data_IF_219570142708
#
_entry.id   IF_219570142708
#
_cell.length_a   1.000
_cell.length_b   1.000
_cell.length_c   1.000
_cell.angle_alpha   90.00
_cell.angle_beta   90.00
_cell.angle_gamma   90.00
#
_symmetry.space_group_name_H-M   'P 1'
#
loop_
_entity.id
_entity.type
_entity.pdbx_description
1 polymer ?
#
# COMPACT_ATOMS: atom_id res chain seq x y z
N UNK A 1 18.86 -6.71 20.28
CA UNK A 1 19.66 -5.98 19.39
C UNK A 1 18.33 -4.65 19.48
N UNK A 2 19.21 -3.77 19.76
CA UNK A 2 17.86 -2.10 19.41
C UNK A 2 17.60 -2.13 17.70
N UNK A 3 16.17 -2.55 17.34
CA UNK A 3 15.55 -2.27 16.42
C UNK A 3 15.43 -0.85 16.23
N UNK A 4 16.38 0.17 15.23
CA UNK A 4 16.25 1.72 15.12
C UNK A 4 15.88 1.88 13.07
N UNK A 5 15.12 2.12 13.38
CA UNK A 5 14.72 2.87 11.95
C UNK A 5 14.91 4.40 11.17
N UNK A 6 15.99 4.67 12.01
CA UNK A 6 16.17 5.80 11.98
C UNK A 6 17.51 6.13 11.33
N UNK A 7 17.83 4.64 11.13
CA UNK A 7 19.39 4.67 10.44
C UNK A 7 19.78 4.71 9.17
N UNK A 8 20.43 6.09 8.34
CA UNK A 8 20.33 5.95 7.13
C UNK A 8 20.97 4.94 6.58
N UNK A 9 20.42 4.65 5.54
CA UNK A 9 20.60 3.46 4.46
C UNK A 9 20.08 1.88 4.97
N UNK A 10 19.39 1.62 6.15
CA UNK A 10 19.18 0.99 6.63
C UNK A 10 17.40 0.89 6.96
N UNK A 11 16.64 1.13 5.83
CA UNK A 11 15.07 1.03 6.05
C UNK A 11 14.74 -0.23 5.88
N UNK A 12 15.22 -1.33 6.77
CA UNK A 12 14.44 -2.74 6.09
C UNK A 12 13.30 -2.85 6.33
N UNK A 13 12.59 -2.05 7.18
CA UNK A 13 11.20 -2.35 7.87
C UNK A 13 10.53 -1.09 6.75
N UNK A 14 10.95 -0.27 6.35
CA UNK A 14 10.20 1.56 6.39
C UNK A 14 10.22 1.26 4.51
N UNK A 15 10.61 0.76 4.23
CA UNK A 15 11.24 0.39 2.53
C UNK A 15 10.04 -0.24 2.37
N UNK A 16 10.06 -1.26 2.58
CA UNK A 16 8.55 -2.71 2.26
C UNK A 16 7.35 -1.53 2.38
N UNK A 17 7.12 -1.03 3.66
CA UNK A 17 6.01 -0.39 3.71
C UNK A 17 5.69 1.11 3.14
N UNK A 18 6.83 1.55 2.87
CA UNK A 18 6.50 2.71 1.88
C UNK A 18 6.02 2.39 0.83
N UNK A 19 6.67 1.27 -0.15
CA UNK A 19 5.86 0.45 -1.36
C UNK A 19 4.78 -0.01 -1.30
N UNK A 20 4.46 -0.01 -0.14
CA UNK A 20 2.97 -1.09 -0.15
C UNK A 20 1.91 0.99 0.02
N UNK A 21 2.03 1.63 0.49
CA UNK A 21 1.59 2.70 1.06
C UNK A 21 1.76 3.27 -0.18
N UNK A 22 3.03 3.83 -1.14
CA UNK A 22 2.92 3.79 -2.46
C UNK A 22 2.11 3.28 -3.65
N UNK A 23 1.84 1.87 -3.42
CA UNK A 23 1.19 1.22 -4.41
C UNK A 23 -0.48 1.88 -4.14
N UNK A 24 -1.06 1.77 -2.65
CA UNK A 24 -2.36 2.07 -2.33
C UNK A 24 -2.66 3.35 -2.78
N UNK A 25 -1.81 4.47 -2.43
CA UNK A 25 -1.99 5.74 -2.65
C UNK A 25 -2.06 5.70 -4.54
N UNK A 26 -1.01 5.52 -5.29
CA UNK A 26 -1.38 5.25 -6.85
C UNK A 26 -2.39 5.07 -7.29
N UNK A 27 -3.20 3.94 -6.55
CA UNK A 27 -4.49 2.80 -7.40
C UNK A 27 -5.66 3.43 -6.44
N UNK A 28 -5.70 4.33 -5.49
CA UNK A 28 -6.97 5.13 -4.86
C UNK A 28 -6.76 6.06 -5.53
N UNK A 29 -6.25 7.18 -5.93
CA UNK A 29 -5.67 8.37 -6.46
C UNK A 29 -5.97 8.52 -8.27
N UNK A 30 -5.53 7.29 -8.36
CA UNK A 30 -5.20 7.24 -10.27
C UNK A 30 -4.52 8.78 -10.69
N UNK A 31 -3.88 9.39 -10.13
CA UNK A 31 -3.06 10.18 -10.55
C UNK A 31 -3.84 11.65 -10.63
N UNK A 32 -5.26 11.63 -10.05
CA UNK A 32 -5.99 12.85 -9.12
C UNK A 32 -5.38 13.63 -8.34
N UNK A 33 -4.85 14.84 -8.52
CA UNK A 33 -4.21 15.68 -7.81
C UNK A 33 -5.34 16.45 -6.37
N UNK A 34 -6.71 16.25 -6.89
CA UNK A 34 -7.49 17.04 -6.14
C UNK A 34 -8.29 16.05 -5.44
N UNK A 35 -8.29 14.44 -5.83
CA UNK A 35 -8.95 13.63 -4.70
C UNK A 35 -8.87 13.73 -3.25
N UNK A 36 -9.71 13.47 -2.71
CA UNK A 36 -10.21 13.79 -1.07
C UNK A 36 -11.17 13.15 -0.97
N UNK A 37 -11.30 12.00 0.02
CA UNK A 37 -12.26 11.47 1.16
C UNK A 37 -12.75 12.34 1.38
N UNK A 38 -14.27 11.86 1.44
CA UNK A 38 -15.07 13.28 2.35
C UNK A 38 -15.51 12.79 3.99
N UNK A 39 -14.51 11.71 4.52
CA UNK A 39 -14.87 11.27 5.82
C UNK A 39 -13.20 11.04 5.72
N UNK A 40 -13.31 10.39 7.34
CA UNK A 40 -12.51 9.68 7.86
C UNK A 40 -12.77 8.17 7.66
N UNK A 41 -14.35 7.77 7.85
CA UNK A 41 -14.76 6.04 8.01
C UNK A 41 -15.23 5.69 6.34
N UNK A 42 -15.01 6.99 5.05
CA UNK A 42 -14.53 6.64 3.87
C UNK A 42 -13.46 6.22 3.64
N UNK A 43 -12.40 6.95 4.13
CA UNK A 43 -11.05 6.47 4.20
C UNK A 43 -10.73 5.39 4.28
N UNK A 44 -11.08 5.42 5.67
CA UNK A 44 -10.49 3.66 6.80
C UNK A 44 -11.17 2.81 6.00
N UNK A 45 -12.81 2.79 5.31
CA UNK A 45 -12.91 1.36 4.80
C UNK A 45 -12.29 1.28 3.12
N UNK A 46 -12.23 2.34 2.46
CA UNK A 46 -11.35 2.13 1.33
C UNK A 46 -9.83 1.31 1.33
N UNK A 47 -9.60 1.89 2.25
CA UNK A 47 -7.90 1.52 2.64
C UNK A 47 -8.34 0.18 3.02
N UNK A 48 -8.94 -0.53 3.86
CA UNK A 48 -9.40 -1.63 4.23
C UNK A 48 -9.64 -2.90 3.26
N UNK A 49 -10.75 -2.49 2.42
CA UNK A 49 -11.48 -2.86 1.18
C UNK A 49 -10.00 -3.27 0.16
N UNK A 50 -9.14 -2.48 0.00
CA UNK A 50 -7.63 -2.24 -0.46
C UNK A 50 -6.74 -3.70 0.06
N UNK A 51 -6.61 -3.40 1.00
CA UNK A 51 -5.91 -4.60 1.63
C UNK A 51 -6.40 -6.16 1.77
N UNK A 52 -7.83 -6.02 1.80
CA UNK A 52 -8.45 -7.41 1.60
C UNK A 52 -8.15 -7.74 0.47
N UNK A 53 -8.45 -7.16 -0.83
CA UNK A 53 -8.48 -7.39 -2.13
C UNK A 53 -7.00 -7.63 -2.66
N UNK A 54 -5.73 -6.67 -1.73
CA UNK A 54 -4.28 -6.94 -2.21
C UNK A 54 -3.89 -8.34 -1.58
N UNK A 55 -4.09 -8.83 -0.48
CA UNK A 55 -4.28 -9.67 0.62
C UNK A 55 -4.61 -11.17 0.12
N UNK A 56 -5.98 -11.28 -0.58
CA UNK A 56 -6.48 -12.24 -1.04
C UNK A 56 -7.11 -12.28 -2.42
N UNK A 57 -6.87 -11.32 -3.42
CA UNK A 57 -7.66 -11.59 -4.45
C UNK A 57 -6.99 -11.05 -5.51
N UNK A 58 -5.69 -10.65 -5.34
CA UNK A 58 -4.82 -9.48 -6.48
C UNK A 58 -3.76 -10.97 -7.09
N UNK A 59 -3.87 -11.04 -8.46
CA UNK A 59 -3.00 -11.84 -8.97
C UNK A 59 -2.08 -11.18 -9.56
N UNK A 60 -0.60 -11.51 -9.43
CA UNK A 60 0.60 -10.96 -9.88
C UNK A 60 0.85 -11.47 -11.17
N UNK A 61 1.19 -11.10 -11.96
CA UNK A 61 1.68 -11.51 -13.83
C UNK A 61 2.62 -12.56 -13.33
N UNK A 62 3.86 -13.20 -12.61
CA UNK A 62 4.16 -14.35 -11.97
C UNK A 62 3.35 -15.56 -11.80
N UNK A 63 2.04 -15.03 -10.88
CA UNK A 63 1.16 -15.81 -10.65
C UNK A 63 0.43 -16.58 -11.69
N UNK A 64 0.02 -15.50 -12.52
CA UNK A 64 -0.61 -15.55 -14.03
C UNK A 64 -0.01 -16.60 -14.91
N UNK A 65 1.06 -16.34 -14.86
CA UNK A 65 2.26 -17.35 -15.76
C UNK A 65 2.73 -18.79 -15.34
N UNK A 66 2.05 -18.84 -13.83
CA UNK A 66 2.39 -20.50 -13.09
C UNK A 66 0.63 -20.84 -13.33
N UNK A 67 -0.22 -20.46 -14.15
CA UNK A 67 -1.54 -21.47 -14.12
C UNK A 67 -1.69 -21.80 -15.79
#
# INVERSE_FOLDING_TARGET
MIQSMSRVSKCIDNGPMEGVWGTIKSEIFRGNKHFKFNSVEEATKTIHDFILFFNHERITLKMADSV
#
